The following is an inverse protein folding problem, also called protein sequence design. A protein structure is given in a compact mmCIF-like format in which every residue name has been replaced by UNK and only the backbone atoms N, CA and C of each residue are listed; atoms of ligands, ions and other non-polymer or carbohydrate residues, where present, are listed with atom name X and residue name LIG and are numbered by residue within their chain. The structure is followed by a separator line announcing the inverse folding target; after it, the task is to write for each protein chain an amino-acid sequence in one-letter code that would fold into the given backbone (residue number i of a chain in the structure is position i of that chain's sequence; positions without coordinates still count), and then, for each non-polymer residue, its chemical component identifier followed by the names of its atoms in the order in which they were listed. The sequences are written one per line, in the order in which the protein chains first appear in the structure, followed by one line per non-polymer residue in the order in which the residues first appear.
data_IF_368009286057
#
_entry.id   IF_368009286057
#
_cell.length_a   1.000
_cell.length_b   1.000
_cell.length_c   1.000
_cell.angle_alpha   90.00
_cell.angle_beta   90.00
_cell.angle_gamma   90.00
#
_symmetry.space_group_name_H-M   'P 1'
#
loop_
_entity.id
_entity.type
_entity.pdbx_description
1 polymer ?
#
# COMPACT_ATOMS: atom_id res chain seq x y z
N UNK A 1 -17.83 -28.36 15.85
CA UNK A 1 -17.01 -26.54 15.38
C UNK A 1 -15.58 -26.11 16.63
N UNK A 2 -14.81 -26.69 16.42
CA UNK A 2 -13.62 -27.03 17.46
C UNK A 2 -13.17 -25.65 17.67
N UNK A 3 -12.32 -25.33 18.86
CA UNK A 3 -11.64 -23.83 18.86
C UNK A 3 -10.83 -23.80 17.80
N UNK A 4 -9.58 -24.66 17.00
CA UNK A 4 -8.82 -24.47 16.41
C UNK A 4 -9.37 -24.05 15.03
N UNK A 5 -11.07 -24.45 14.25
CA UNK A 5 -11.38 -24.32 12.95
C UNK A 5 -11.91 -23.02 13.33
N UNK A 6 -12.12 -22.41 14.48
CA UNK A 6 -12.68 -21.08 14.42
C UNK A 6 -11.56 -20.29 14.02
N UNK A 7 -10.24 -20.60 14.75
CA UNK A 7 -8.94 -19.89 14.40
C UNK A 7 -8.55 -19.54 13.26
N UNK A 8 -9.10 -20.85 12.62
CA UNK A 8 -8.42 -21.13 10.63
C UNK A 8 -9.24 -20.02 9.96
N UNK A 9 -10.51 -20.46 10.35
CA UNK A 9 -11.63 -19.18 9.30
C UNK A 9 -10.77 -18.03 9.69
N UNK A 10 -10.89 -17.46 10.91
CA UNK A 10 -10.24 -15.93 11.13
C UNK A 10 -8.88 -16.04 10.54
N UNK A 11 -7.79 -16.53 11.07
CA UNK A 11 -6.43 -16.49 10.30
C UNK A 11 -7.29 -16.47 8.65
N UNK A 12 -7.90 -17.15 8.22
CA UNK A 12 -8.07 -17.07 6.48
C UNK A 12 -8.39 -15.41 6.47
N UNK A 13 -9.52 -15.39 7.05
CA UNK A 13 -10.35 -13.90 7.04
C UNK A 13 -9.10 -12.61 6.82
N UNK A 14 -8.37 -12.73 7.94
CA UNK A 14 -7.57 -12.11 8.31
C UNK A 14 -6.62 -12.14 6.89
N UNK A 15 -6.39 -13.09 6.11
CA UNK A 15 -4.89 -13.10 5.01
C UNK A 15 -6.10 -12.60 3.89
N UNK A 16 -7.63 -12.42 3.91
CA UNK A 16 -7.84 -12.47 2.54
C UNK A 16 -7.96 -11.08 2.66
N UNK A 17 -8.37 -10.14 3.82
CA UNK A 17 -8.55 -8.70 3.87
C UNK A 17 -7.36 -8.10 3.68
N UNK A 18 -6.10 -8.72 4.28
CA UNK A 18 -4.54 -7.93 4.11
C UNK A 18 -4.55 -8.42 2.63
N UNK A 19 -4.68 -9.40 1.65
CA UNK A 19 -4.40 -9.10 0.54
C UNK A 19 -4.90 -8.14 -0.33
N UNK A 20 -6.72 -7.85 -0.23
CA UNK A 20 -7.39 -6.57 -0.32
C UNK A 20 -6.80 -5.48 -0.20
N UNK A 21 -6.05 -5.37 0.94
CA UNK A 21 -5.58 -4.19 0.97
C UNK A 21 -4.44 -3.92 0.36
N UNK A 22 -3.85 -4.81 0.45
CA UNK A 22 -2.69 -4.67 -0.80
C UNK A 22 -3.02 -3.84 -1.50
N UNK A 23 -3.98 -5.00 -2.29
CA UNK A 23 -4.26 -4.64 -3.83
C UNK A 23 -4.83 -3.54 -4.07
N UNK A 24 -5.48 -2.93 -3.03
CA UNK A 24 -6.55 -1.72 -3.03
C UNK A 24 -5.15 -0.40 -2.64
N UNK A 25 -4.25 -0.66 -1.58
CA UNK A 25 -3.01 0.63 -1.54
C UNK A 25 -2.56 0.69 -2.90
N UNK A 26 -2.18 -0.65 -3.82
CA UNK A 26 -1.21 -0.78 -4.96
C UNK A 26 -1.83 -0.01 -5.84
N UNK A 27 -3.75 -0.09 -6.40
CA UNK A 27 -4.26 0.52 -6.99
C UNK A 27 -4.37 2.14 -7.03
N UNK A 28 -4.00 2.50 -5.29
CA UNK A 28 -3.82 4.08 -4.97
C UNK A 28 -2.93 4.48 -5.41
N UNK A 29 -1.87 3.95 -4.97
CA UNK A 29 -0.30 4.07 -5.33
C UNK A 29 -0.50 4.69 -6.82
N UNK A 30 -0.75 3.76 -7.44
CA UNK A 30 -0.57 4.06 -9.27
C UNK A 30 -1.49 5.06 -9.96
N UNK A 31 -2.53 5.39 -9.02
CA UNK A 31 -3.08 6.65 -9.14
C UNK A 31 -2.83 7.92 -8.92
N UNK A 32 -2.11 7.94 -7.72
CA UNK A 32 -1.77 9.30 -6.82
C UNK A 32 -0.22 9.39 -7.42
N UNK A 33 0.60 8.67 -8.03
CA UNK A 33 1.82 8.72 -8.38
C UNK A 33 2.17 8.48 -9.99
N UNK A 34 3.10 9.24 -10.36
CA UNK A 34 3.26 8.83 -12.21
C UNK A 34 4.44 7.71 -12.41
N UNK A 35 4.28 6.88 -13.56
CA UNK A 35 4.90 5.78 -13.73
C UNK A 35 6.75 6.23 -14.01
N UNK A 36 6.97 7.31 -13.94
CA UNK A 36 8.40 8.06 -14.06
C UNK A 36 8.92 8.29 -12.72
N UNK A 37 7.75 8.70 -11.63
CA UNK A 37 8.11 8.35 -10.54
C UNK A 37 8.42 7.05 -9.95
N UNK A 38 7.69 6.46 -9.59
CA UNK A 38 7.58 4.85 -9.43
C UNK A 38 8.66 4.31 -9.71
N UNK A 39 9.34 4.87 -11.16
CA UNK A 39 10.54 3.87 -11.83
C UNK A 39 12.00 4.65 -12.07
N UNK A 40 12.03 6.21 -11.34
CA UNK A 40 12.74 6.03 -10.93
C UNK A 40 13.81 6.04 -10.07
N UNK A 41 14.87 5.85 -10.55
CA UNK A 41 16.18 5.55 -9.61
C UNK A 41 17.02 6.81 -8.40
N UNK A 42 16.33 8.11 -8.84
CA UNK A 42 16.83 9.27 -8.03
C UNK A 42 15.98 9.15 -6.57
N UNK A 43 16.41 8.45 -5.79
CA UNK A 43 16.43 8.51 -4.30
C UNK A 43 16.05 9.84 -3.77
N UNK A 44 16.75 11.11 -3.67
CA UNK A 44 15.96 12.07 -3.49
C UNK A 44 15.13 13.25 -3.92
N UNK A 45 14.64 13.10 -5.04
CA UNK A 45 13.63 14.01 -6.02
C UNK A 45 12.35 13.85 -5.35
N UNK A 46 11.86 13.16 -4.33
CA UNK A 46 10.62 12.69 -3.65
C UNK A 46 10.71 14.05 -2.11
N UNK A 47 11.88 14.40 -1.56
CA UNK A 47 12.17 14.81 -1.02
C UNK A 47 11.49 16.80 -1.70
N UNK A 48 12.58 17.41 -2.75
CA UNK A 48 11.98 18.00 -3.34
C UNK A 48 11.03 18.31 -3.84
N UNK A 49 10.25 17.62 -3.41
CA UNK A 49 8.52 18.04 -4.29
C UNK A 49 8.08 18.36 -3.18
N UNK A 50 8.16 17.31 -1.88
CA UNK A 50 7.26 17.60 -0.67
C UNK A 50 7.88 18.70 0.07
N UNK A 51 8.99 19.05 -0.29
CA UNK A 51 9.30 20.79 0.39
C UNK A 51 8.87 21.95 -0.33
N UNK A 52 8.16 21.81 -1.24
CA UNK A 52 7.55 22.81 -2.51
C UNK A 52 6.37 22.98 -1.57
N UNK A 53 5.61 21.94 -1.34
CA UNK A 53 4.53 22.10 -1.03
C UNK A 53 4.06 22.51 0.06
N UNK A 54 4.49 22.51 0.91
CA UNK A 54 5.02 22.78 2.34
C UNK A 54 5.15 24.14 2.65
N UNK A 55 5.99 24.73 1.80
CA UNK A 55 6.82 26.35 1.64
C UNK A 55 5.43 27.36 0.70
N UNK A 56 4.25 26.81 0.28
CA UNK A 56 3.06 27.47 -0.23
C UNK A 56 2.16 27.46 0.12
#
# INVERSE_FOLDING_TARGET
MDFWNIFEYAAWGISGLLLLWMLFDAVQVNRDFSEELLTSSREGELEDQSEKHELT
#
